data_IF_221071213084
#
_entry.id   IF_221071213084
#
_cell.length_a   1.000
_cell.length_b   1.000
_cell.length_c   1.000
_cell.angle_alpha   90.00
_cell.angle_beta   90.00
_cell.angle_gamma   90.00
#
_symmetry.space_group_name_H-M   'P 1'
#
loop_
_entity.id
_entity.type
_entity.pdbx_description
1 polymer ?
#
# COMPACT_ATOMS: atom_id res chain seq x y z
N UNK A 1 -18.57 0.63 24.41
CA UNK A 1 -19.13 1.50 24.24
C UNK A 1 -17.80 2.77 25.34
N UNK A 2 -17.04 3.74 25.02
CA UNK A 2 -16.18 4.40 25.56
C UNK A 2 -16.94 5.58 26.58
N UNK A 3 -16.67 4.90 27.58
CA UNK A 3 -17.59 5.67 29.24
C UNK A 3 -17.20 7.15 29.27
N UNK A 4 -16.21 7.32 28.69
CA UNK A 4 -15.53 8.96 29.58
C UNK A 4 -13.96 8.88 29.13
N UNK A 5 -13.16 10.07 29.26
CA UNK A 5 -11.93 9.82 29.73
C UNK A 5 -11.83 10.54 30.89
N UNK A 6 -10.30 9.99 31.24
CA UNK A 6 -10.23 10.64 32.78
C UNK A 6 -10.10 11.91 32.84
N UNK A 7 -11.37 12.66 33.57
CA UNK A 7 -11.19 14.06 33.92
C UNK A 7 -9.57 14.56 34.21
N UNK A 8 -8.66 14.10 34.85
CA UNK A 8 -7.24 14.19 35.19
C UNK A 8 -6.22 14.37 33.92
N UNK A 9 -6.78 13.67 32.48
CA UNK A 9 -5.80 13.70 31.79
C UNK A 9 -6.18 15.09 31.09
N UNK A 10 -4.96 15.57 30.83
CA UNK A 10 -4.85 17.12 30.23
C UNK A 10 -3.91 16.43 29.11
N UNK A 11 -4.60 17.31 27.70
CA UNK A 11 -4.55 16.95 26.59
C UNK A 11 -3.15 17.42 26.30
N UNK A 12 -2.40 16.94 25.94
CA UNK A 12 -1.25 18.05 25.24
C UNK A 12 -1.70 19.00 24.10
N UNK A 13 -0.58 19.73 23.76
CA UNK A 13 -0.51 21.20 22.70
C UNK A 13 -0.32 20.15 21.42
N UNK A 14 -0.70 20.80 20.40
CA UNK A 14 -0.21 19.78 19.09
C UNK A 14 1.25 20.26 19.27
N UNK A 15 2.19 21.26 19.12
CA UNK A 15 3.63 21.23 19.63
C UNK A 15 3.93 19.76 20.27
N UNK A 16 3.84 19.86 21.47
CA UNK A 16 4.21 18.67 22.34
C UNK A 16 4.11 17.21 21.85
N UNK A 17 2.71 16.83 20.90
CA UNK A 17 2.79 15.80 20.14
C UNK A 17 3.87 15.96 19.36
N UNK A 18 4.05 16.71 18.00
CA UNK A 18 4.68 17.18 17.00
C UNK A 18 6.13 16.53 17.40
N UNK A 19 6.55 17.36 18.23
CA UNK A 19 7.78 17.26 19.11
C UNK A 19 8.10 15.93 19.60
N UNK A 20 7.13 15.25 20.63
CA UNK A 20 7.12 13.62 21.11
C UNK A 20 7.22 12.48 19.87
N UNK A 21 6.24 12.56 18.68
CA UNK A 21 6.68 11.92 17.33
C UNK A 21 7.70 12.14 16.87
N UNK A 22 8.48 12.94 16.70
CA UNK A 22 9.23 13.20 15.79
C UNK A 22 10.72 12.75 16.62
N UNK A 23 10.46 12.72 18.35
CA UNK A 23 11.67 12.55 19.32
C UNK A 23 11.76 10.64 18.94
N UNK A 24 10.05 10.24 18.98
CA UNK A 24 10.53 8.96 19.01
C UNK A 24 10.41 8.38 17.69
N UNK A 25 10.44 9.17 16.34
CA UNK A 25 11.11 8.62 15.49
C UNK A 25 12.83 8.72 15.14
N UNK A 26 13.30 9.51 15.50
CA UNK A 26 14.88 9.57 15.71
C UNK A 26 15.59 8.85 16.49
N UNK A 27 14.74 8.48 17.68
CA UNK A 27 14.95 7.41 18.45
C UNK A 27 15.14 5.64 17.50
N UNK A 28 13.76 5.86 17.49
CA UNK A 28 13.43 4.75 16.38
C UNK A 28 14.29 4.72 15.36
N UNK A 29 14.83 5.13 14.43
CA UNK A 29 15.80 5.47 13.68
C UNK A 29 16.93 5.28 13.88
N UNK A 30 17.67 5.92 14.99
CA UNK A 30 18.87 5.41 15.30
C UNK A 30 18.89 3.87 15.64
N UNK A 31 17.75 3.44 16.40
CA UNK A 31 17.99 1.90 16.82
C UNK A 31 18.05 1.17 15.60
N UNK A 32 17.09 1.28 15.09
CA UNK A 32 16.98 0.62 13.23
C UNK A 32 18.72 0.68 12.41
N UNK A 33 19.01 1.71 12.91
CA UNK A 33 20.07 2.03 12.19
C UNK A 33 21.02 0.60 12.35
N UNK A 34 21.46 0.90 13.98
CA UNK A 34 22.16 0.27 14.73
C UNK A 34 21.93 -1.18 14.55
N UNK A 35 20.76 -1.84 14.58
CA UNK A 35 20.77 -3.08 14.32
C UNK A 35 21.01 -3.35 12.79
N UNK A 36 20.40 -2.85 12.09
CA UNK A 36 21.05 -2.81 10.70
C UNK A 36 22.52 -3.25 10.50
N UNK A 37 23.40 -2.76 11.46
CA UNK A 37 24.70 -3.20 11.34
C UNK A 37 25.29 -4.11 11.01
N UNK A 38 24.51 -5.21 11.95
CA UNK A 38 24.62 -6.34 12.22
C UNK A 38 23.27 -7.20 11.44
N UNK A 39 22.85 -6.80 10.43
CA UNK A 39 22.32 -7.64 9.51
C UNK A 39 23.17 -7.50 8.48
N UNK A 40 23.49 -8.93 7.40
CA UNK A 40 24.17 -9.02 6.20
C UNK A 40 22.94 -9.28 5.48
N UNK A 41 21.81 -9.71 5.24
CA UNK A 41 21.00 -9.50 3.94
C UNK A 41 19.61 -8.96 4.25
N UNK A 42 19.64 -7.94 3.37
CA UNK A 42 18.60 -7.13 3.43
C UNK A 42 17.54 -7.56 2.04
N UNK A 43 16.82 -7.29 1.96
CA UNK A 43 15.02 -7.57 1.16
C UNK A 43 14.26 -6.42 1.13
N UNK A 44 14.14 -5.68 0.14
CA UNK A 44 12.96 -4.43 -0.09
C UNK A 44 12.10 -4.58 -1.09
N UNK A 45 11.22 -4.26 -0.25
CA UNK A 45 9.69 -4.35 -1.28
C UNK A 45 9.53 -2.62 -1.12
N UNK A 46 9.44 -2.09 -2.53
CA UNK A 46 9.32 -0.81 -3.17
C UNK A 46 7.74 -0.94 -3.41
N UNK A 47 6.54 -0.05 -3.70
CA UNK A 47 5.09 0.00 -3.79
C UNK A 47 4.82 1.07 -3.68
N UNK A 48 4.55 1.62 -5.22
CA UNK A 48 4.61 2.93 -5.89
C UNK A 48 2.78 3.20 -6.17
N UNK A 49 2.20 4.30 -5.60
CA UNK A 49 0.91 4.34 -5.38
C UNK A 49 0.54 5.54 -5.70
N UNK A 50 -0.22 6.61 -6.36
CA UNK A 50 -1.04 7.19 -6.27
C UNK A 50 -1.82 7.85 -5.82
N UNK A 51 -2.16 8.34 -4.65
CA UNK A 51 -3.11 9.04 -3.36
C UNK A 51 -4.17 9.51 -4.40
N UNK A 52 -4.99 9.59 -3.24
CA UNK A 52 -6.45 10.28 -3.79
C UNK A 52 -6.36 11.57 -4.40
N UNK A 53 -5.27 12.30 -4.43
CA UNK A 53 -5.08 13.33 -4.85
C UNK A 53 -4.19 13.64 -5.84
N UNK A 54 -3.90 12.76 -6.59
CA UNK A 54 -3.32 12.46 -7.99
C UNK A 54 -2.12 12.81 -7.20
N UNK A 55 -1.25 12.56 -6.01
CA UNK A 55 0.33 13.00 -6.23
C UNK A 55 0.63 11.13 -5.62
N UNK A 56 1.95 11.13 -6.84
CA UNK A 56 2.40 10.00 -6.72
C UNK A 56 3.32 9.33 -5.37
N UNK A 57 3.55 8.48 -4.79
CA UNK A 57 4.29 8.21 -3.77
C UNK A 57 5.00 7.18 -4.20
N UNK A 58 6.37 6.44 -2.78
CA UNK A 58 7.00 5.72 -2.98
C UNK A 58 7.02 4.97 -1.53
N UNK A 59 6.39 3.78 -1.39
CA UNK A 59 6.67 3.24 0.14
C UNK A 59 8.32 2.48 -0.01
N UNK A 60 9.08 2.39 1.20
CA UNK A 60 10.07 1.04 1.20
C UNK A 60 9.98 0.68 2.43
N UNK A 61 9.91 -0.62 2.04
CA UNK A 61 10.00 -1.85 3.57
C UNK A 61 10.99 -2.28 3.40
N UNK A 62 12.04 -2.67 4.60
CA UNK A 62 12.77 -3.83 4.80
C UNK A 62 12.39 -4.05 5.29
N UNK A 63 13.02 -5.73 4.82
CA UNK A 63 12.61 -7.19 5.70
C UNK A 63 13.52 -8.06 5.26
N UNK A 64 14.35 -8.42 6.78
CA UNK A 64 15.26 -9.78 7.00
C UNK A 64 14.87 -10.40 8.20
N UNK A 65 15.96 -11.56 8.03
CA UNK A 65 15.85 -12.39 9.07
C UNK A 65 16.82 -12.21 10.48
N UNK A 66 16.31 -12.44 11.84
CA UNK A 66 16.94 -12.44 12.47
C UNK A 66 18.36 -13.46 12.52
N UNK A 67 19.47 -13.72 13.66
CA UNK A 67 19.80 -14.99 13.55
C UNK A 67 19.04 -16.30 14.33
N UNK A 68 17.96 -16.08 14.42
CA UNK A 68 16.82 -17.22 14.95
C UNK A 68 15.81 -17.42 14.17
N UNK A 69 16.20 -17.44 12.46
CA UNK A 69 15.46 -17.00 11.50
C UNK A 69 13.95 -17.08 11.64
N UNK A 70 13.87 -15.82 12.47
CA UNK A 70 12.46 -15.19 12.27
C UNK A 70 12.61 -14.18 11.54
N UNK A 71 11.12 -13.51 10.68
CA UNK A 71 11.13 -12.31 9.79
C UNK A 71 11.01 -11.39 10.47
N UNK A 72 11.77 -10.12 9.81
CA UNK A 72 11.51 -8.79 10.76
C UNK A 72 10.77 -8.36 9.11
N UNK A 73 10.59 -6.90 9.65
CA UNK A 73 9.83 -6.22 8.72
C UNK A 73 9.85 -4.59 9.45
N UNK A 74 10.16 -3.44 8.39
CA UNK A 74 10.07 -2.21 8.71
C UNK A 74 9.80 -1.31 7.50
N UNK A 75 9.08 -0.18 7.84
CA UNK A 75 8.82 0.94 6.98
C UNK A 75 10.08 1.58 7.05
N UNK A 76 10.81 1.50 5.87
CA UNK A 76 11.94 3.09 6.01
C UNK A 76 11.45 4.44 5.50
N UNK A 77 10.71 4.34 3.99
CA UNK A 77 10.15 5.53 3.98
C UNK A 77 8.94 4.93 3.27
N UNK A 78 7.82 6.39 3.38
CA UNK A 78 6.32 6.94 2.42
C UNK A 78 7.11 8.41 2.18
N UNK A 79 7.29 8.36 0.72
CA UNK A 79 7.69 9.66 0.54
C UNK A 79 6.93 10.01 -0.87
N UNK A 80 6.84 11.53 -1.18
CA UNK A 80 6.39 11.66 -2.66
C UNK A 80 7.13 11.26 -3.89
N UNK A 81 7.29 10.80 -4.92
CA UNK A 81 7.91 10.50 -5.63
C UNK A 81 8.02 12.47 -6.53
N UNK A 82 9.41 12.20 -6.27
CA UNK A 82 10.00 13.82 -7.09
C UNK A 82 9.48 13.80 -8.64
N UNK A 83 9.38 15.00 -8.84
CA UNK A 83 8.91 15.40 -10.42
C UNK A 83 10.29 15.28 -11.38
N UNK A 84 10.32 14.88 -12.31
CA UNK A 84 9.03 14.50 -13.20
C UNK A 84 8.70 12.49 -12.90
N UNK A 85 9.10 12.04 -11.83
CA UNK A 85 8.84 10.55 -11.26
C UNK A 85 9.16 9.50 -12.68
N UNK A 86 10.39 9.95 -13.04
CA UNK A 86 10.98 9.41 -14.14
C UNK A 86 12.12 8.19 -13.54
N UNK A 87 12.52 7.58 -14.44
CA UNK A 87 13.71 6.31 -13.69
C UNK A 87 14.78 6.93 -12.98
N UNK A 88 15.11 8.12 -13.22
CA UNK A 88 16.66 8.63 -12.75
C UNK A 88 16.49 9.35 -11.44
N UNK A 89 14.69 9.93 -10.98
CA UNK A 89 14.77 10.84 -9.68
C UNK A 89 14.55 9.67 -8.76
N UNK A 90 13.54 8.48 -9.13
CA UNK A 90 13.13 7.50 -9.12
C UNK A 90 14.68 7.07 -8.25
N UNK A 91 15.62 6.61 -8.49
CA UNK A 91 17.06 6.12 -8.90
C UNK A 91 17.65 7.09 -7.56
N UNK A 92 18.04 8.08 -7.98
CA UNK A 92 18.74 9.03 -7.19
C UNK A 92 18.17 8.99 -5.82
N UNK A 93 16.81 9.08 -5.64
CA UNK A 93 15.96 8.92 -4.46
C UNK A 93 16.44 7.93 -3.58
N UNK A 94 16.49 6.39 -3.88
CA UNK A 94 16.93 5.58 -3.50
C UNK A 94 18.28 5.39 -3.11
N UNK A 95 19.06 5.96 -3.75
CA UNK A 95 20.26 5.75 -3.63
C UNK A 95 20.58 6.55 -2.38
N UNK A 96 19.95 7.53 -2.01
CA UNK A 96 20.17 8.64 -0.88
C UNK A 96 19.43 7.98 0.53
N UNK A 97 18.41 7.33 -0.42
CA UNK A 97 17.72 6.29 1.02
C UNK A 97 18.32 5.02 1.09
N UNK A 98 19.27 4.63 0.44
CA UNK A 98 20.29 3.40 0.87
C UNK A 98 21.61 3.92 1.86
N UNK A 99 21.97 5.01 0.94
CA UNK A 99 23.32 5.36 1.79
C UNK A 99 22.95 5.96 3.41
N UNK A 100 21.59 6.91 3.52
CA UNK A 100 21.15 7.45 4.79
C UNK A 100 20.73 6.00 5.93
N UNK A 101 20.33 5.15 5.18
CA UNK A 101 20.16 3.78 6.20
C UNK A 101 21.74 2.81 6.52
N UNK A 102 22.35 3.28 5.49
CA UNK A 102 23.51 2.72 5.20
C UNK A 102 23.77 0.77 5.13
N UNK A 103 22.41 0.69 4.21
CA UNK A 103 22.08 -0.73 4.12
C UNK A 103 22.38 -1.36 2.21
N UNK A 104 22.96 -0.23 1.45
CA UNK A 104 23.26 -0.33 -0.28
C UNK A 104 24.25 -1.62 -0.23
N UNK A 105 25.04 -1.60 0.43
CA UNK A 105 26.34 -3.07 -0.09
C UNK A 105 24.93 -4.64 1.07
N UNK A 106 24.15 -4.40 1.25
CA UNK A 106 23.75 -5.49 2.13
C UNK A 106 22.09 -5.85 1.58
N UNK A 107 21.84 -5.29 0.62
CA UNK A 107 20.59 -4.98 -0.37
C UNK A 107 20.67 -6.51 -1.50
N UNK A 108 20.08 -7.91 -1.40
CA UNK A 108 19.90 -9.04 -1.86
C UNK A 108 19.19 -9.03 -2.91
N UNK A 109 18.11 -8.55 -2.84
CA UNK A 109 16.44 -8.56 -3.65
C UNK A 109 15.86 -6.90 -3.51
N UNK A 110 15.20 -6.81 -4.48
CA UNK A 110 13.93 -5.62 -4.21
C UNK A 110 12.79 -6.57 -5.46
N UNK A 111 11.73 -5.95 -4.83
CA UNK A 111 10.30 -6.63 -5.27
C UNK A 111 9.51 -5.05 -5.53
N UNK A 112 9.05 -5.32 -6.78
CA UNK A 112 8.37 -4.29 -7.54
C UNK A 112 7.22 -4.69 -8.04
N UNK A 113 6.26 -3.92 -8.11
CA UNK A 113 4.95 -3.72 -8.21
C UNK A 113 4.82 -4.17 -9.53
N UNK A 114 6.29 -3.91 -10.59
CA UNK A 114 6.13 -3.53 -11.85
C UNK A 114 6.09 -2.42 -12.90
N UNK A 115 5.56 -1.38 -11.87
CA UNK A 115 5.40 -0.23 -12.22
C UNK A 115 6.70 0.74 -13.14
N UNK A 116 6.54 0.68 -14.48
CA UNK A 116 7.56 1.10 -15.42
C UNK A 116 8.70 1.75 -15.05
N UNK A 117 8.28 2.80 -14.39
CA UNK A 117 9.75 3.75 -14.03
C UNK A 117 10.62 3.13 -12.73
N UNK A 118 9.86 2.72 -11.76
CA UNK A 118 10.18 1.82 -10.83
C UNK A 118 11.41 0.67 -11.29
N UNK A 119 10.87 0.08 -11.94
CA UNK A 119 11.65 -1.07 -12.48
C UNK A 119 12.67 -0.44 -13.64
N UNK A 120 12.71 0.44 -14.29
CA UNK A 120 13.85 1.05 -14.62
C UNK A 120 14.93 1.59 -14.04
N UNK A 121 14.36 2.24 -12.67
CA UNK A 121 15.06 2.93 -11.50
C UNK A 121 16.11 1.57 -10.96
N UNK A 122 15.26 0.47 -10.83
CA UNK A 122 16.22 -0.43 -10.13
C UNK A 122 17.24 -1.50 -10.88
N UNK A 123 16.74 -1.19 -12.01
CA UNK A 123 17.75 -1.71 -13.37
C UNK A 123 18.80 -0.91 -13.34
N UNK A 124 18.58 0.37 -13.49
CA UNK A 124 19.40 0.98 -13.47
C UNK A 124 20.72 0.69 -12.34
N UNK A 125 20.08 1.04 -10.76
CA UNK A 125 21.29 0.86 -9.65
C UNK A 125 21.93 -0.13 -9.62
N UNK A 126 21.41 -1.25 -10.28
CA UNK A 126 21.85 -1.97 -10.22
C UNK A 126 22.34 -3.07 -8.78
N UNK A 127 21.40 -2.61 -7.77
CA UNK A 127 21.54 -2.84 -6.31
C UNK A 127 21.20 -4.01 -6.30
N UNK A 128 21.18 -5.41 -5.84
CA UNK A 128 20.25 -6.30 -5.49
C UNK A 128 19.76 -7.19 -6.35
N UNK A 129 19.12 -7.98 -6.60
CA UNK A 129 18.70 -8.72 -7.55
C UNK A 129 16.47 -8.29 -7.52
N UNK A 130 16.40 -7.73 -9.09
CA UNK A 130 14.82 -7.20 -8.87
C UNK A 130 14.04 -8.32 -9.01
N UNK A 131 12.83 -8.09 -8.41
CA UNK A 131 11.92 -9.37 -8.14
C UNK A 131 10.43 -8.93 -8.69
N UNK A 132 9.89 -9.29 -9.80
CA UNK A 132 8.31 -8.59 -9.69
C UNK A 132 7.73 -9.30 -8.96
N UNK A 133 6.49 -8.42 -8.59
CA UNK A 133 5.53 -8.72 -7.60
C UNK A 133 5.05 -9.67 -7.97
N UNK A 134 4.35 -11.08 -7.66
CA UNK A 134 3.56 -11.89 -7.90
C UNK A 134 2.14 -11.89 -7.88
N UNK A 135 1.49 -11.10 -6.98
CA UNK A 135 0.26 -11.01 -7.07
C UNK A 135 0.31 -9.71 -8.07
N UNK A 136 0.82 -8.85 -8.70
CA UNK A 136 0.84 -7.76 -10.08
C UNK A 136 0.98 -8.91 -11.14
N UNK A 137 1.91 -9.74 -11.66
CA UNK A 137 2.57 -10.45 -12.28
C UNK A 137 1.26 -11.55 -12.81
N UNK A 138 0.48 -11.95 -11.29
CA UNK A 138 -0.73 -13.14 -12.06
C UNK A 138 -1.96 -12.10 -12.28
N UNK A 139 -2.10 -10.88 -12.01
CA UNK A 139 -3.21 -10.03 -12.73
C UNK A 139 -2.99 -9.79 -14.15
N UNK A 140 -1.80 -9.61 -14.33
CA UNK A 140 -1.49 -9.17 -16.03
C UNK A 140 -1.70 -10.57 -17.01
N UNK A 141 -1.47 -11.61 -15.78
CA UNK A 141 -2.23 -12.66 -16.70
C UNK A 141 -3.54 -12.91 -16.84
N UNK A 142 -4.53 -12.57 -15.88
CA UNK A 142 -5.90 -12.78 -15.73
C UNK A 142 -6.46 -11.64 -16.42
N UNK A 143 -5.96 -10.27 -16.89
CA UNK A 143 -6.33 -9.58 -17.64
C UNK A 143 -5.97 -9.72 -18.68
N UNK A 144 -4.97 -10.56 -19.21
CA UNK A 144 -4.78 -10.79 -20.57
C UNK A 144 -5.87 -12.24 -20.88
N UNK A 145 -6.20 -13.04 -20.18
CA UNK A 145 -7.28 -14.20 -20.09
C UNK A 145 -8.45 -13.84 -20.06
N UNK A 146 -8.75 -12.18 -19.69
CA UNK A 146 -10.23 -11.44 -19.86
C UNK A 146 -10.43 -10.93 -20.80
N UNK A 147 -9.60 -10.77 -22.04
CA UNK A 147 -9.51 -9.83 -23.03
C UNK A 147 -9.99 -10.53 -24.01
N UNK A 148 -9.94 -12.02 -24.09
CA UNK A 148 -11.83 -12.92 -24.87
C UNK A 148 -12.97 -12.33 -24.54
N UNK A 149 -13.17 -11.75 -23.63
CA UNK A 149 -14.40 -11.38 -22.97
C UNK A 149 -14.72 -10.28 -22.65
N UNK A 150 -13.68 -9.72 -23.06
CA UNK A 150 -13.64 -8.01 -22.75
C UNK A 150 -14.99 -7.18 -23.14
N UNK A 151 -15.69 -7.58 -24.08
CA UNK A 151 -17.28 -6.57 -24.87
C UNK A 151 -17.82 -7.00 -23.72
N UNK A 152 -18.40 -8.31 -23.21
CA UNK A 152 -19.11 -8.52 -21.71
C UNK A 152 -18.49 -8.08 -20.53
N UNK A 153 -17.50 -8.20 -20.40
CA UNK A 153 -17.20 -7.37 -19.25
C UNK A 153 -17.46 -6.05 -19.33
N UNK A 154 -17.38 -5.11 -20.36
CA UNK A 154 -17.65 -3.89 -21.07
C UNK A 154 -19.25 -3.58 -20.66
N UNK A 155 -19.94 -4.60 -21.16
CA UNK A 155 -21.55 -4.60 -20.57
C UNK A 155 -21.83 -4.86 -18.72
N UNK A 156 -20.86 -5.30 -18.56
CA UNK A 156 -21.03 -5.74 -16.84
C UNK A 156 -20.67 -4.71 -16.21
N UNK A 157 -19.41 -3.81 -16.50
CA UNK A 157 -18.85 -2.40 -15.96
C UNK A 157 -20.17 -1.55 -16.06
N UNK A 158 -20.65 -1.40 -17.60
CA UNK A 158 -21.22 -0.43 -17.49
C UNK A 158 -22.90 -0.33 -16.72
N UNK A 159 -23.12 -1.53 -17.16
CA UNK A 159 -24.47 -1.67 -15.99
C UNK A 159 -24.36 -1.44 -14.77
N UNK A 160 -22.93 -1.99 -14.29
CA UNK A 160 -22.49 -1.49 -12.47
C UNK A 160 -22.49 -0.03 -12.76
N UNK A 161 -22.08 0.45 -13.56
CA UNK A 161 -21.84 1.98 -13.19
C UNK A 161 -23.04 3.09 -13.19
N UNK A 162 -24.16 2.42 -14.51
CA UNK A 162 -25.95 2.70 -14.15
C UNK A 162 -26.19 2.31 -12.82
N UNK A 163 -25.62 1.31 -12.07
CA UNK A 163 -26.78 1.20 -10.81
C UNK A 163 -25.80 1.81 -9.91
N UNK A 164 -25.09 2.39 -9.91
CA UNK A 164 -23.97 2.73 -8.72
C UNK A 164 -24.51 4.19 -9.16
N UNK A 165 -24.99 4.90 -9.93
CA UNK A 165 -25.72 6.47 -10.04
C UNK A 165 -26.50 6.31 -8.55
N UNK A 166 -26.54 7.58 -7.60
CA UNK A 166 -27.34 7.68 -6.66
C UNK A 166 -28.90 7.72 -6.82
N UNK A 167 -29.31 7.96 -7.72
CA UNK A 167 -30.90 8.20 -8.02
C UNK A 167 -31.32 6.32 -8.27
N UNK A 168 -30.03 5.50 -9.02
CA UNK A 168 -30.37 4.10 -9.46
C UNK A 168 -30.42 3.52 -8.13
N UNK A 169 -29.53 3.93 -7.16
CA UNK A 169 -28.75 3.17 -6.09
C UNK A 169 -29.97 2.96 -5.46
N UNK A 170 -30.50 4.17 -5.02
CA UNK A 170 -31.57 4.24 -3.98
C UNK A 170 -32.79 3.46 -4.48
N UNK A 171 -33.32 3.64 -5.82
CA UNK A 171 -34.61 2.88 -6.22
C UNK A 171 -34.22 1.51 -6.25
N UNK A 172 -32.89 0.85 -6.34
CA UNK A 172 -32.51 -0.41 -6.57
C UNK A 172 -32.75 -0.89 -4.82
N UNK A 173 -32.49 -0.14 -4.05
CA UNK A 173 -32.56 -0.12 -1.97
C UNK A 173 -33.92 -0.83 -1.93
N UNK A 174 -34.59 0.38 -2.62
CA UNK A 174 -36.44 0.69 -2.12
C UNK A 174 -37.00 -0.49 -2.63
N UNK A 175 -36.58 -1.35 -4.09
CA UNK A 175 -37.32 -2.40 -4.93
C UNK A 175 -36.80 -3.91 -4.17
N UNK A 176 -35.37 -3.83 -3.29
CA UNK A 176 -34.87 -4.72 -2.78
C UNK A 176 -35.80 -5.01 -1.46
N UNK A 177 -35.96 -4.16 -0.63
CA UNK A 177 -36.70 -3.63 0.42
C UNK A 177 -38.48 -4.27 0.37
N UNK A 178 -38.78 -3.78 -0.51
CA UNK A 178 -40.24 -4.13 -1.31
C UNK A 178 -40.22 -5.60 -1.66
N UNK A 179 -39.24 -6.46 -2.21
CA UNK A 179 -39.49 -7.83 -2.42
C UNK A 179 -39.30 -8.89 -1.38
N UNK A 180 -38.08 -8.49 -0.66
CA UNK A 180 -37.93 -8.88 0.69
C UNK A 180 -39.41 -8.87 1.74
N UNK A 181 -39.68 -7.65 1.76
CA UNK A 181 -41.26 -7.51 2.39
C UNK A 181 -42.17 -8.71 2.27
N UNK A 182 -42.20 -8.74 0.84
CA UNK A 182 -42.95 -9.84 -0.17
C UNK A 182 -42.85 -10.94 -0.10
N UNK A 183 -41.31 -11.54 0.17
CA UNK A 183 -41.15 -13.00 0.38
C UNK A 183 -41.49 -12.94 1.93
N UNK A 184 -41.27 -12.35 2.81
CA UNK A 184 -41.30 -12.35 4.22
C UNK A 184 -43.17 -12.91 4.52
N UNK A 185 -43.94 -11.65 3.63
CA UNK A 185 -45.60 -12.06 4.07
C UNK A 185 -45.84 -13.71 3.16
N UNK A 186 -45.74 -13.63 2.03
CA UNK A 186 -45.38 -15.16 2.04
C UNK A 186 -44.94 -16.67 2.57
N UNK A 187 -44.14 -16.17 3.46
CA UNK A 187 -43.95 -17.61 4.09
C UNK A 187 -44.85 -17.35 5.70
N UNK A 188 -45.08 -16.23 5.80
CA UNK A 188 -45.74 -16.03 7.43
C UNK A 188 -47.58 -16.38 7.05
N UNK A 189 -47.90 -16.67 5.65
CA UNK A 189 -49.05 -17.48 5.62
C UNK A 189 -48.89 -19.14 5.43
N UNK A 190 -48.20 -19.55 5.72
CA UNK A 190 -47.83 -21.23 5.79
C UNK A 190 -47.77 -21.46 7.23
N UNK A 191 -48.73 -20.78 7.61
CA UNK A 191 -49.43 -21.62 9.19
C UNK A 191 -50.87 -21.84 8.97
#
# INVERSE_FOLDING_TARGET
MINGFDERYKVPYIKTLKNRIFTAYEIGKNTLKSQFMHVQDISLILDAWSSPAHLPYLGITAHWLTSKFEPQEVLLSIEELPYPHGAIEIQEHLFDLFYEWGIDSKIIAIVTDNGSNVRKACNNISIGKRIPCAAHTLQLSIGKGLDIIKELIGKCKHFISFLSADKKKQQLKESQIYLYRQQCRKLKIKI
#
